data_IF_969626711401
#
_entry.id   IF_969626711401
#
_cell.length_a   1.000
_cell.length_b   1.000
_cell.length_c   1.000
_cell.angle_alpha   90.00
_cell.angle_beta   90.00
_cell.angle_gamma   90.00
#
_symmetry.space_group_name_H-M   'P 1'
#
loop_
_entity.id
_entity.type
_entity.pdbx_description
1 polymer ?
#
# COMPACT_ATOMS: atom_id res chain seq x y z
N UNK A 1 3.05 -12.86 25.50
CA UNK A 1 2.54 -12.32 24.41
C UNK A 1 1.63 -11.21 24.15
N UNK A 2 1.94 -10.75 22.61
CA UNK A 2 1.39 -9.62 22.45
C UNK A 2 0.09 -9.85 21.51
N UNK A 3 -1.15 -9.12 21.86
CA UNK A 3 -2.25 -9.47 21.32
C UNK A 3 -2.53 -8.74 20.04
N UNK A 4 -2.77 -9.26 18.58
CA UNK A 4 -3.05 -8.45 18.01
C UNK A 4 -4.76 -8.07 17.93
N UNK A 5 -4.85 -7.26 17.99
CA UNK A 5 -5.86 -6.16 18.59
C UNK A 5 -7.19 -6.01 17.01
N UNK A 6 -6.38 -6.38 15.77
CA UNK A 6 -7.30 -6.60 14.85
C UNK A 6 -7.68 -7.56 14.24
N UNK A 7 -7.67 -8.77 14.96
CA UNK A 7 -7.87 -10.23 15.10
C UNK A 7 -9.02 -10.32 15.61
N UNK A 8 -9.65 -9.60 16.76
CA UNK A 8 -10.92 -9.77 17.38
C UNK A 8 -12.13 -9.85 17.03
N UNK A 9 -12.95 -10.68 17.25
CA UNK A 9 -14.56 -10.26 17.06
C UNK A 9 -14.96 -8.39 17.54
N UNK A 10 -15.42 -8.15 15.99
CA UNK A 10 -15.77 -6.90 16.16
C UNK A 10 -16.47 -6.32 17.41
N UNK A 11 -17.49 -7.49 18.39
CA UNK A 11 -17.65 -5.97 19.66
C UNK A 11 -16.79 -6.33 21.00
N UNK A 12 -15.73 -6.89 20.64
CA UNK A 12 -14.45 -7.26 21.92
C UNK A 12 -13.49 -5.54 21.42
N UNK A 13 -13.30 -5.33 19.99
CA UNK A 13 -12.58 -4.33 19.62
C UNK A 13 -12.94 -2.82 20.11
N UNK A 14 -14.19 -2.86 20.30
CA UNK A 14 -15.21 -1.54 20.44
C UNK A 14 -14.84 -1.25 21.90
N UNK A 15 -14.72 -2.37 22.53
CA UNK A 15 -14.68 -2.08 23.99
C UNK A 15 -16.40 -1.96 25.17
N UNK A 16 -17.35 -1.79 24.01
CA UNK A 16 -18.56 -1.49 24.31
C UNK A 16 -19.38 -2.81 25.15
N UNK A 17 -18.89 -3.87 24.42
CA UNK A 17 -19.62 -5.03 25.00
C UNK A 17 -18.83 -5.72 26.34
N UNK A 18 -18.05 -5.28 26.76
CA UNK A 18 -17.32 -5.48 28.04
C UNK A 18 -18.01 -5.61 29.31
N UNK A 19 -19.13 -4.94 29.31
CA UNK A 19 -20.09 -4.72 30.32
C UNK A 19 -21.35 -5.59 29.93
N UNK A 20 -21.92 -5.29 28.72
CA UNK A 20 -22.95 -6.47 27.67
C UNK A 20 -22.48 -7.91 28.47
N UNK A 21 -21.54 -8.03 27.57
CA UNK A 21 -21.11 -9.74 27.46
C UNK A 21 -20.57 -10.62 28.72
N UNK A 22 -20.59 -9.36 30.11
CA UNK A 22 -20.08 -9.78 31.25
C UNK A 22 -21.32 -10.01 32.03
N UNK A 23 -22.40 -9.51 32.11
CA UNK A 23 -23.30 -9.56 32.59
C UNK A 23 -24.12 -10.83 32.87
N UNK A 24 -24.66 -11.87 33.93
CA UNK A 24 -25.27 -12.95 33.50
C UNK A 24 -26.32 -12.81 33.41
N UNK A 25 -27.26 -11.80 33.73
CA UNK A 25 -28.04 -11.34 33.29
C UNK A 25 -28.78 -11.10 31.34
N UNK A 26 -27.30 -9.78 31.23
CA UNK A 26 -28.13 -9.68 30.01
C UNK A 26 -28.01 -10.79 28.55
N UNK A 27 -28.96 -10.96 28.14
CA UNK A 27 -29.42 -11.77 27.11
C UNK A 27 -28.23 -11.62 25.96
N UNK A 28 -28.16 -10.70 25.20
CA UNK A 28 -26.81 -10.15 23.97
C UNK A 28 -25.67 -10.58 24.20
N UNK A 29 -25.30 -10.63 26.15
CA UNK A 29 -23.90 -11.04 26.36
C UNK A 29 -23.90 -12.36 26.66
N UNK A 30 -25.41 -13.22 27.28
CA UNK A 30 -25.52 -14.88 27.23
C UNK A 30 -25.29 -14.97 25.70
N UNK A 31 -26.17 -14.66 24.42
CA UNK A 31 -25.80 -15.63 23.29
C UNK A 31 -24.17 -15.10 22.78
N UNK A 32 -23.89 -13.94 23.06
CA UNK A 32 -22.62 -13.97 22.67
C UNK A 32 -21.36 -14.68 23.22
N UNK A 33 -21.95 -14.79 24.75
CA UNK A 33 -20.86 -16.34 25.35
C UNK A 33 -21.29 -17.59 24.77
N UNK A 34 -22.28 -17.79 24.87
CA UNK A 34 -22.62 -19.42 24.02
C UNK A 34 -22.15 -19.48 22.53
N UNK A 35 -22.24 -18.52 21.60
CA UNK A 35 -21.83 -18.56 20.57
C UNK A 35 -19.90 -18.45 20.70
N UNK A 36 -19.81 -17.85 21.38
CA UNK A 36 -17.92 -18.16 21.32
C UNK A 36 -17.72 -19.36 22.03
N UNK A 37 -18.09 -19.51 23.24
CA UNK A 37 -17.91 -20.86 24.15
C UNK A 37 -17.48 -22.13 22.84
N UNK A 38 -18.45 -21.89 22.57
CA UNK A 38 -18.53 -23.41 21.14
C UNK A 38 -16.98 -23.65 20.20
N UNK A 39 -16.71 -22.05 20.14
CA UNK A 39 -15.54 -21.77 18.71
C UNK A 39 -14.22 -22.13 19.62
N UNK A 40 -14.05 -21.36 20.71
CA UNK A 40 -13.04 -21.00 21.79
C UNK A 40 -13.29 -21.60 23.40
N UNK A 41 -13.72 -22.98 23.45
CA UNK A 41 -13.65 -23.52 24.82
C UNK A 41 -12.47 -23.34 25.92
N UNK A 42 -11.64 -23.05 25.88
CA UNK A 42 -10.29 -22.91 26.28
C UNK A 42 -10.23 -21.67 27.01
N UNK A 43 -11.12 -20.54 26.33
CA UNK A 43 -11.32 -18.80 26.61
C UNK A 43 -12.74 -18.26 27.73
N UNK A 44 -13.30 -19.42 28.20
CA UNK A 44 -14.40 -19.28 29.25
C UNK A 44 -14.83 -20.07 30.43
N UNK A 45 -13.61 -20.46 31.39
CA UNK A 45 -13.99 -20.74 32.51
C UNK A 45 -14.18 -19.63 33.30
N UNK A 46 -14.19 -19.74 35.05
CA UNK A 46 -14.63 -18.53 36.23
C UNK A 46 -12.53 -17.84 36.53
N UNK A 47 -11.65 -18.78 36.01
CA UNK A 47 -10.53 -18.42 36.36
C UNK A 47 -9.97 -17.72 35.28
N UNK A 48 -10.26 -17.53 33.81
CA UNK A 48 -10.10 -16.85 32.95
C UNK A 48 -10.01 -15.29 32.66
N UNK A 49 -8.46 -14.86 32.87
CA UNK A 49 -8.27 -13.64 32.01
C UNK A 49 -8.55 -13.73 30.88
N UNK A 50 -9.23 -12.55 30.37
CA UNK A 50 -9.61 -11.91 28.83
C UNK A 50 -8.20 -12.02 28.03
N UNK A 51 -8.42 -12.30 26.89
CA UNK A 51 -6.64 -11.80 26.52
C UNK A 51 -6.47 -11.19 27.04
N UNK A 52 -7.00 -9.66 27.02
CA UNK A 52 -6.68 -8.30 27.11
C UNK A 52 -5.98 -8.27 28.62
N UNK A 53 -5.69 -9.03 29.62
CA UNK A 53 -5.18 -8.80 31.03
C UNK A 53 -6.28 -9.23 32.23
N UNK A 54 -7.96 -8.56 31.81
CA UNK A 54 -8.61 -8.57 32.76
C UNK A 54 -9.25 -9.71 33.52
N UNK A 55 -9.61 -10.03 34.46
CA UNK A 55 -10.07 -10.72 35.18
C UNK A 55 -11.76 -10.92 34.91
N UNK A 56 -12.54 -11.84 34.73
CA UNK A 56 -14.60 -12.21 35.27
C UNK A 56 -14.15 -10.84 35.80
N UNK A 57 -15.56 -10.02 36.04
CA UNK A 57 -16.16 -8.95 37.10
C UNK A 57 -15.12 -7.59 36.89
N UNK A 58 -14.19 -7.41 36.20
CA UNK A 58 -13.26 -6.32 36.04
C UNK A 58 -14.57 -4.86 36.12
N UNK A 59 -14.27 -3.90 37.26
CA UNK A 59 -15.54 -2.88 36.94
C UNK A 59 -14.92 -2.23 35.90
N UNK A 60 -16.12 -1.56 35.08
CA UNK A 60 -15.34 -0.37 34.04
C UNK A 60 -15.03 -0.94 32.98
N UNK A 61 -15.24 0.53 31.91
CA UNK A 61 -14.43 0.24 30.83
C UNK A 61 -12.99 -0.25 30.57
N UNK A 62 -12.66 -1.28 29.82
CA UNK A 62 -10.87 -1.29 29.51
C UNK A 62 -10.45 -0.50 29.59
N UNK A 63 -9.35 -0.56 30.52
CA UNK A 63 -8.13 0.54 30.76
C UNK A 63 -7.69 1.09 29.34
N UNK A 64 -7.77 0.58 28.50
CA UNK A 64 -7.22 0.77 27.27
C UNK A 64 -8.21 1.37 26.38
N UNK A 65 -9.57 1.07 26.41
CA UNK A 65 -10.61 1.57 25.30
C UNK A 65 -10.95 3.10 25.51
N UNK A 66 -10.15 4.02 26.08
CA UNK A 66 -9.82 5.47 25.92
C UNK A 66 -8.74 5.35 24.61
N UNK A 67 -7.82 4.53 24.29
CA UNK A 67 -6.85 4.78 23.92
C UNK A 67 -6.47 3.82 22.51
N UNK A 68 -7.64 3.05 22.41
CA UNK A 68 -7.97 2.34 21.01
C UNK A 68 -8.69 2.80 20.11
N UNK A 69 -9.60 4.12 20.80
CA UNK A 69 -9.63 5.17 19.08
C UNK A 69 -9.04 5.82 18.53
N UNK A 70 -7.72 6.26 19.66
CA UNK A 70 -6.62 6.80 19.50
C UNK A 70 -5.33 5.86 17.96
N UNK A 71 -5.10 4.36 18.84
CA UNK A 71 -4.57 3.59 17.97
C UNK A 71 -5.00 3.34 16.55
N UNK A 72 -5.96 3.22 16.59
CA UNK A 72 -7.10 2.83 15.35
C UNK A 72 -6.93 4.49 14.49
N UNK A 73 -6.78 5.27 15.02
CA UNK A 73 -6.80 6.61 14.41
C UNK A 73 -4.86 6.35 13.57
N UNK A 74 -3.90 6.36 14.50
CA UNK A 74 -2.52 5.82 14.44
C UNK A 74 -2.62 5.51 13.10
N UNK A 75 -3.13 4.08 13.40
CA UNK A 75 -2.74 2.94 12.33
C UNK A 75 -3.89 3.29 11.06
N UNK A 76 -4.83 4.24 11.00
CA UNK A 76 -5.21 4.34 10.09
C UNK A 76 -4.23 5.44 9.10
N UNK A 77 -3.77 6.29 9.85
CA UNK A 77 -2.50 7.44 9.08
C UNK A 77 -1.61 6.91 8.67
N UNK A 78 -1.00 5.85 9.72
CA UNK A 78 -0.02 5.20 8.48
C UNK A 78 -0.25 4.00 7.58
N UNK A 79 -1.32 3.45 7.44
CA UNK A 79 -1.79 3.11 5.98
C UNK A 79 -2.32 4.44 5.05
N UNK A 80 -2.93 5.27 5.39
CA UNK A 80 -2.59 6.43 4.00
C UNK A 80 -1.57 7.21 4.05
N UNK A 81 -0.43 7.22 4.70
CA UNK A 81 0.68 7.62 4.33
C UNK A 81 1.58 6.63 3.62
N UNK A 82 1.09 5.34 3.82
CA UNK A 82 1.66 4.39 3.21
C UNK A 82 1.26 4.33 1.68
N UNK A 83 0.60 4.32 1.54
CA UNK A 83 -0.54 4.37 0.48
C UNK A 83 -0.41 6.03 -0.78
N UNK A 84 -0.12 7.12 -0.07
CA UNK A 84 0.10 7.98 -0.16
C UNK A 84 1.63 8.05 -0.99
N UNK A 85 2.65 7.39 -0.18
CA UNK A 85 3.99 7.07 -0.50
C UNK A 85 4.17 6.16 -1.95
N UNK A 86 2.90 4.97 -1.69
CA UNK A 86 2.62 4.21 -3.11
C UNK A 86 2.40 5.17 -4.44
N UNK A 87 1.90 6.15 -4.27
CA UNK A 87 1.34 6.97 -5.64
C UNK A 87 2.89 6.94 -6.27
N UNK A 88 2.63 6.79 -7.74
CA UNK A 88 3.48 6.61 -8.50
C UNK A 88 3.99 8.06 -8.96
N UNK A 89 5.71 8.29 -7.96
CA UNK A 89 6.59 9.68 -8.13
C UNK A 89 6.15 9.42 -10.19
N UNK A 90 6.24 10.44 -10.92
CA UNK A 90 6.12 10.56 -12.19
C UNK A 90 7.56 10.39 -12.36
N UNK A 91 8.32 9.66 -12.82
CA UNK A 91 9.88 9.40 -12.74
C UNK A 91 10.45 9.76 -14.10
N UNK A 92 11.49 10.10 -14.34
CA UNK A 92 12.06 10.07 -16.01
C UNK A 92 11.93 8.91 -16.86
N UNK A 93 11.56 7.45 -16.32
CA UNK A 93 11.08 6.27 -17.09
C UNK A 93 10.01 6.89 -17.53
N UNK A 94 9.10 7.32 -17.01
CA UNK A 94 7.59 7.57 -17.85
C UNK A 94 7.50 8.52 -19.00
N UNK A 95 8.88 8.39 -19.26
CA UNK A 95 9.29 9.52 -20.37
C UNK A 95 9.60 8.50 -21.90
N UNK A 96 9.73 7.13 -21.34
CA UNK A 96 9.66 6.25 -22.32
C UNK A 96 8.72 6.03 -22.50
N UNK A 97 7.35 5.67 -22.59
CA UNK A 97 6.44 5.15 -22.97
C UNK A 97 5.57 6.24 -23.49
N UNK A 98 6.21 7.85 -23.68
CA UNK A 98 5.98 8.85 -24.65
C UNK A 98 6.52 8.45 -25.82
N UNK A 99 8.30 7.96 -25.66
CA UNK A 99 8.55 8.60 -26.42
C UNK A 99 8.67 7.26 -27.48
N UNK A 100 8.50 6.03 -27.24
CA UNK A 100 8.18 4.83 -27.89
C UNK A 100 6.94 5.13 -28.92
N UNK A 101 5.99 5.29 -28.17
CA UNK A 101 4.67 5.45 -28.46
C UNK A 101 4.68 6.74 -29.60
N UNK A 102 5.28 7.45 -29.43
CA UNK A 102 5.92 8.65 -31.15
C UNK A 102 6.57 7.98 -31.76
N UNK A 103 7.78 7.00 -31.19
CA UNK A 103 8.43 6.04 -32.51
C UNK A 103 7.45 5.35 -33.57
N UNK A 104 5.89 5.38 -32.97
CA UNK A 104 5.06 3.71 -33.71
C UNK A 104 5.67 2.62 -32.73
N UNK A 105 6.04 2.77 -31.76
CA UNK A 105 6.50 1.11 -30.86
C UNK A 105 5.61 0.87 -30.45
N UNK A 106 5.10 -0.13 -30.52
CA UNK A 106 3.79 -0.79 -29.77
C UNK A 106 4.10 -1.59 -28.57
N UNK A 107 4.13 -0.78 -27.26
CA UNK A 107 3.95 -1.44 -26.13
C UNK A 107 3.94 -3.26 -26.11
N UNK A 108 4.85 -4.05 -25.62
CA UNK A 108 3.88 -5.19 -25.23
C UNK A 108 5.10 -6.14 -24.33
N UNK A 109 4.21 -7.33 -23.01
CA UNK A 109 4.86 -7.28 -21.92
C UNK A 109 6.00 -7.74 -22.07
N UNK A 110 7.11 -8.12 -23.18
CA UNK A 110 8.20 -8.74 -22.94
C UNK A 110 9.48 -7.77 -23.82
N UNK A 111 8.92 -6.55 -23.69
CA UNK A 111 9.47 -5.39 -24.54
C UNK A 111 10.84 -5.22 -24.06
N UNK A 112 11.11 -5.41 -22.54
CA UNK A 112 11.99 -4.59 -21.36
C UNK A 112 11.58 -3.29 -21.21
N UNK A 113 10.59 -3.06 -21.75
CA UNK A 113 10.23 -1.07 -21.38
C UNK A 113 9.89 -0.77 -19.64
N UNK A 114 9.56 -2.07 -19.25
CA UNK A 114 9.08 -1.87 -18.07
C UNK A 114 10.51 -1.63 -16.94
N UNK A 115 11.23 -2.55 -17.20
CA UNK A 115 12.53 -2.49 -16.88
C UNK A 115 13.58 -1.21 -17.31
N UNK A 116 13.30 -0.79 -18.35
CA UNK A 116 14.04 -0.10 -18.57
C UNK A 116 13.63 1.30 -17.64
N UNK A 117 12.00 1.22 -17.43
CA UNK A 117 11.62 2.34 -17.37
C UNK A 117 11.41 2.44 -15.51
N UNK A 118 11.81 1.24 -14.93
CA UNK A 118 12.47 1.54 -13.49
C UNK A 118 12.93 2.09 -13.21
N UNK A 119 14.90 1.47 -14.54
CA UNK A 119 16.04 1.39 -13.87
C UNK A 119 15.88 3.17 -14.20
N UNK A 120 15.17 3.97 -15.24
CA UNK A 120 15.33 5.39 -15.62
C UNK A 120 15.02 6.25 -14.06
N UNK A 121 13.79 5.85 -14.03
CA UNK A 121 13.20 5.93 -12.67
C UNK A 121 13.95 5.95 -11.24
N UNK A 122 14.82 4.89 -11.25
CA UNK A 122 15.77 4.77 -9.98
C UNK A 122 17.29 5.25 -9.98
N UNK A 123 17.22 6.15 -11.23
CA UNK A 123 18.56 7.04 -11.58
C UNK A 123 18.28 8.14 -11.39
N UNK A 124 16.77 8.54 -11.28
CA UNK A 124 16.28 10.30 -11.56
C UNK A 124 16.81 11.13 -12.60
N UNK A 125 16.12 12.06 -12.56
CA UNK A 125 16.28 13.27 -13.83
C UNK A 125 18.23 13.36 -14.19
N UNK A 126 19.15 13.68 -12.87
CA UNK A 126 20.62 13.55 -12.68
C UNK A 126 20.71 12.91 -13.16
N UNK A 127 21.09 11.59 -13.24
CA UNK A 127 21.02 10.57 -13.37
C UNK A 127 21.40 9.91 -14.52
N UNK A 128 19.87 10.39 -15.27
CA UNK A 128 19.35 10.14 -16.90
C UNK A 128 20.53 11.00 -17.53
N UNK A 129 20.71 11.96 -17.15
CA UNK A 129 21.10 12.82 -18.19
C UNK A 129 22.92 12.77 -17.87
N UNK A 130 23.79 12.05 -16.95
CA UNK A 130 24.91 11.14 -16.82
C UNK A 130 24.80 10.08 -17.49
N UNK A 131 23.92 9.49 -18.14
CA UNK A 131 23.07 8.30 -18.68
C UNK A 131 22.98 8.62 -20.06
N UNK A 132 23.04 9.56 -20.41
CA UNK A 132 22.44 9.88 -22.27
C UNK A 132 22.63 9.02 -22.95
N UNK A 133 24.04 8.46 -23.36
CA UNK A 133 24.70 7.37 -23.97
C UNK A 133 23.64 6.21 -24.12
N UNK A 134 24.24 5.96 -22.93
CA UNK A 134 22.98 4.70 -22.39
C UNK A 134 21.85 4.32 -23.02
N UNK A 135 20.87 5.94 -22.46
CA UNK A 135 19.87 6.19 -22.97
C UNK A 135 19.42 6.33 -24.87
N UNK A 136 20.03 6.82 -25.01
CA UNK A 136 19.97 7.07 -26.45
C UNK A 136 20.65 5.33 -27.65
N UNK A 137 21.36 4.51 -26.63
CA UNK A 137 21.80 3.27 -27.34
C UNK A 137 20.91 2.87 -26.93
N UNK A 138 19.77 2.17 -26.16
CA UNK A 138 18.68 1.82 -26.04
C UNK A 138 17.63 2.35 -27.04
N UNK A 139 16.97 3.26 -27.01
CA UNK A 139 15.77 3.83 -27.66
C UNK A 139 16.43 3.33 -29.30
N UNK A 140 17.72 3.26 -29.47
CA UNK A 140 18.28 2.89 -31.27
C UNK A 140 18.46 1.52 -31.34
N UNK A 141 18.49 1.05 -30.40
CA UNK A 141 18.23 -0.67 -30.44
C UNK A 141 16.84 -1.32 -30.66
N UNK A 142 15.98 -0.39 -29.67
CA UNK A 142 14.57 -0.35 -30.11
C UNK A 142 13.72 0.38 -31.53
N UNK A 143 14.34 1.23 -31.51
CA UNK A 143 14.00 1.63 -33.03
C UNK A 143 14.73 0.46 -34.46
N UNK A 144 15.62 -0.22 -34.10
CA UNK A 144 16.21 -1.06 -34.82
C UNK A 144 15.35 -2.37 -35.17
N UNK A 145 15.06 -2.84 -34.13
CA UNK A 145 14.09 -3.86 -33.78
C UNK A 145 12.83 -3.74 -34.54
N UNK A 146 12.37 -2.95 -35.17
CA UNK A 146 11.25 -2.38 -35.70
C UNK A 146 11.68 -2.09 -36.98
N UNK A 147 12.69 -1.71 -37.29
CA UNK A 147 12.96 -0.99 -38.78
C UNK A 147 13.16 0.39 -39.14
N UNK A 148 12.84 1.23 -37.96
CA UNK A 148 12.65 2.54 -37.22
C UNK A 148 13.90 2.96 -37.59
N UNK A 149 14.29 4.26 -38.93
CA UNK A 149 15.58 4.52 -38.55
C UNK A 149 15.55 5.95 -37.73
N UNK A 150 16.40 6.15 -37.06
CA UNK A 150 16.34 7.42 -36.02
C UNK A 150 17.81 7.75 -35.35
N UNK A 151 18.13 9.16 -35.29
CA UNK A 151 19.27 10.18 -35.07
C UNK A 151 19.35 10.13 -33.73
N UNK A 152 20.45 10.41 -33.12
CA UNK A 152 20.71 10.49 -31.93
C UNK A 152 19.80 11.98 -31.59
N UNK A 153 19.79 13.21 -32.56
CA UNK A 153 18.90 14.28 -32.42
C UNK A 153 17.78 14.12 -32.29
N UNK A 154 17.25 13.50 -33.00
CA UNK A 154 15.72 12.80 -33.10
C UNK A 154 15.20 12.23 -31.63
N UNK A 155 16.01 11.34 -31.29
CA UNK A 155 16.08 10.72 -30.04
C UNK A 155 15.86 11.68 -28.54
N UNK A 156 16.61 12.39 -28.69
CA UNK A 156 16.60 13.60 -27.88
C UNK A 156 15.53 14.49 -27.57
N UNK A 157 15.21 15.02 -28.74
CA UNK A 157 13.72 15.99 -28.94
C UNK A 157 12.35 15.23 -28.64
N UNK A 158 12.53 13.86 -29.02
CA UNK A 158 11.22 13.16 -28.81
C UNK A 158 11.19 13.11 -27.08
N UNK A 159 12.32 12.83 -26.12
CA UNK A 159 12.77 13.32 -24.60
C UNK A 159 12.40 14.26 -24.13
N UNK A 160 12.53 15.39 -24.64
CA UNK A 160 12.47 16.40 -24.24
C UNK A 160 10.98 16.97 -24.55
N UNK A 161 10.72 16.74 -25.47
CA UNK A 161 8.99 16.45 -26.06
C UNK A 161 7.85 15.57 -24.97
N UNK A 162 8.56 14.54 -24.72
CA UNK A 162 8.00 13.89 -23.66
C UNK A 162 7.82 14.42 -22.36
N UNK A 163 8.95 14.61 -21.85
CA UNK A 163 9.00 15.51 -20.70
C UNK A 163 8.26 16.63 -20.74
N UNK A 164 7.93 17.75 -21.65
CA UNK A 164 6.95 18.75 -21.52
C UNK A 164 5.51 18.45 -21.34
N UNK A 165 5.49 17.00 -22.25
CA UNK A 165 4.08 16.74 -22.15
C UNK A 165 3.63 16.23 -20.58
N UNK A 166 4.64 15.59 -19.94
CA UNK A 166 4.67 14.69 -18.21
C UNK A 166 4.59 16.05 -17.50
N UNK A 167 5.22 17.51 -18.06
CA UNK A 167 5.07 18.46 -16.34
C UNK A 167 3.62 19.21 -17.22
N UNK A 168 2.75 19.23 -18.40
CA UNK A 168 1.73 19.62 -18.44
C UNK A 168 0.45 18.64 -17.95
N UNK A 169 0.89 17.66 -17.97
CA UNK A 169 -0.25 17.06 -17.61
C UNK A 169 -0.18 17.41 -15.83
N UNK A 170 0.75 17.13 -15.04
CA UNK A 170 0.99 17.86 -13.62
C UNK A 170 -0.09 19.06 -13.06
N UNK A 171 -0.18 20.04 -13.90
CA UNK A 171 -0.86 21.68 -13.77
C UNK A 171 -2.70 20.93 -13.98
#
# INVERSE_FOLDING_TARGET
MSIDLFELPSPCRSGQFCQLCRDSKNPTGATFRQSQLQMHPEMYGPAYICNFGLPWNHPGPAPWASDFSAMVRAQMRSAAEAEVAKQPSTGPGDVVKLVLARMGYQLHPNCGCEEFRQQMNAWGWRGCIRRRKQIIEWFTLKARERNIDVTDASIWSLVRGGLKDLLKRRV
#
